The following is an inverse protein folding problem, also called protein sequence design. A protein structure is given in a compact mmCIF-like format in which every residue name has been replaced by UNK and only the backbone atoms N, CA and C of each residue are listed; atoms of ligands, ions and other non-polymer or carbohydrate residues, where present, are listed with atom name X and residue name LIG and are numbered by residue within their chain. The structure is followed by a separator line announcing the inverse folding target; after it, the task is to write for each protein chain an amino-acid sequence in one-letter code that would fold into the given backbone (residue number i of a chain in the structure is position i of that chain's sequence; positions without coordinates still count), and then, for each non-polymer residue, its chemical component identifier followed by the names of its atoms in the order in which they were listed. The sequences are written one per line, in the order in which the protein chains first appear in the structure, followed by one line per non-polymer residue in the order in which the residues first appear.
data_IF_725882896676
#
_entry.id   IF_725882896676
#
_cell.length_a   1.000
_cell.length_b   1.000
_cell.length_c   1.000
_cell.angle_alpha   90.00
_cell.angle_beta   90.00
_cell.angle_gamma   90.00
#
_symmetry.space_group_name_H-M   'P 1'
#
loop_
_entity.id
_entity.type
_entity.pdbx_description
1 polymer ?
#
# COMPACT_ATOMS: atom_id res chain seq x y z
N UNK A 1 49.11 13.52 -46.26
CA UNK A 1 49.57 12.09 -45.62
C UNK A 1 48.88 11.54 -45.15
N UNK A 2 48.17 10.18 -46.18
CA UNK A 2 47.49 9.45 -45.48
C UNK A 2 47.39 8.22 -44.86
N UNK A 3 47.17 8.73 -43.08
CA UNK A 3 47.31 7.72 -42.15
C UNK A 3 46.24 6.50 -42.45
N UNK A 4 46.86 5.37 -42.78
CA UNK A 4 46.38 4.21 -43.18
C UNK A 4 45.39 3.95 -41.71
N UNK A 5 44.04 3.90 -41.96
CA UNK A 5 43.29 3.34 -40.82
C UNK A 5 43.68 2.14 -40.26
N UNK A 6 44.04 2.02 -38.95
CA UNK A 6 44.25 0.61 -38.27
C UNK A 6 42.68 0.14 -38.22
N UNK A 7 43.62 -1.07 -38.19
CA UNK A 7 42.42 -1.61 -38.67
C UNK A 7 41.52 -2.35 -36.72
N UNK A 8 42.22 -1.66 -35.87
CA UNK A 8 41.56 -1.58 -34.77
C UNK A 8 40.18 -0.51 -34.36
N UNK A 9 40.47 0.39 -35.61
CA UNK A 9 39.43 1.53 -35.28
C UNK A 9 38.02 1.18 -36.06
N UNK A 10 37.95 -0.17 -36.93
CA UNK A 10 36.73 -0.32 -37.27
C UNK A 10 35.94 -1.66 -36.32
N UNK A 11 36.42 -2.10 -35.64
CA UNK A 11 36.39 -2.78 -34.63
C UNK A 11 35.06 -2.95 -33.83
N UNK A 12 35.05 -1.33 -33.70
CA UNK A 12 34.34 -1.33 -32.57
C UNK A 12 32.82 -0.67 -33.41
N UNK A 13 32.79 0.12 -34.29
CA UNK A 13 31.62 0.42 -34.96
C UNK A 13 31.10 -0.45 -35.69
N UNK A 14 31.95 -2.20 -35.99
CA UNK A 14 31.31 -3.23 -37.10
C UNK A 14 30.98 -3.91 -35.75
N UNK A 15 31.18 -4.35 -35.00
CA UNK A 15 30.48 -4.64 -33.87
C UNK A 15 29.26 -4.45 -33.13
N UNK A 16 28.95 -3.04 -33.20
CA UNK A 16 27.46 -2.07 -33.13
C UNK A 16 26.80 -2.64 -34.07
N UNK A 17 26.83 -2.31 -35.57
CA UNK A 17 26.39 -2.48 -36.33
C UNK A 17 25.71 -4.14 -36.27
N UNK A 18 26.63 -5.51 -36.47
CA UNK A 18 26.58 -6.51 -36.26
C UNK A 18 26.08 -7.32 -34.95
N UNK A 19 26.13 -6.45 -33.72
CA UNK A 19 25.35 -7.03 -32.44
C UNK A 19 23.84 -6.49 -32.63
N UNK A 20 23.83 -5.20 -32.60
CA UNK A 20 22.79 -4.34 -32.80
C UNK A 20 21.75 -4.93 -33.93
N UNK A 21 22.27 -5.54 -35.76
CA UNK A 21 21.35 -5.72 -36.03
C UNK A 21 20.70 -7.29 -36.08
N UNK A 22 21.56 -8.25 -35.64
CA UNK A 22 21.27 -9.62 -34.72
C UNK A 22 20.59 -9.55 -33.37
N UNK A 23 20.87 -8.19 -32.64
CA UNK A 23 19.55 -8.34 -31.35
C UNK A 23 18.17 -7.82 -32.14
N UNK A 24 18.43 -6.92 -32.72
CA UNK A 24 17.08 -6.44 -33.42
C UNK A 24 16.55 -7.53 -34.23
N UNK A 25 16.97 -8.44 -35.26
CA UNK A 25 16.57 -9.43 -35.78
C UNK A 25 15.71 -10.63 -34.55
N UNK A 26 16.45 -10.75 -33.43
CA UNK A 26 15.47 -11.60 -32.37
C UNK A 26 15.23 -10.76 -31.65
N UNK A 27 14.66 -9.65 -31.61
CA UNK A 27 13.60 -8.67 -30.80
C UNK A 27 12.62 -8.70 -31.62
N UNK A 28 12.13 -8.58 -32.68
CA UNK A 28 11.73 -8.79 -33.76
C UNK A 28 11.13 -9.79 -34.02
N UNK A 29 11.73 -11.27 -34.19
CA UNK A 29 11.29 -12.12 -34.01
C UNK A 29 10.83 -12.73 -32.79
N UNK A 30 11.05 -12.53 -31.69
CA UNK A 30 10.69 -12.51 -30.49
C UNK A 30 9.22 -12.19 -29.60
N UNK A 31 8.73 -10.83 -31.21
CA UNK A 31 7.68 -10.14 -30.52
C UNK A 31 8.11 -9.20 -29.26
N UNK A 32 9.46 -8.88 -29.08
CA UNK A 32 9.56 -8.07 -28.37
C UNK A 32 8.94 -6.88 -27.92
N UNK A 33 8.70 -6.44 -26.94
CA UNK A 33 8.18 -4.97 -26.65
C UNK A 33 8.51 -3.54 -27.48
N UNK A 34 8.08 -2.64 -27.64
CA UNK A 34 8.31 -1.92 -28.77
C UNK A 34 10.31 -1.14 -28.35
N UNK A 35 9.96 -0.68 -26.98
CA UNK A 35 11.32 0.50 -27.03
C UNK A 35 12.59 -1.11 -26.88
N UNK A 36 12.41 -2.13 -26.62
CA UNK A 36 13.40 -3.29 -26.95
C UNK A 36 13.82 -3.03 -28.36
N UNK A 37 12.54 -2.81 -29.75
CA UNK A 37 13.17 -2.95 -30.83
C UNK A 37 13.56 -1.53 -31.11
N UNK A 38 13.36 -1.00 -30.90
CA UNK A 38 13.72 0.58 -31.00
C UNK A 38 15.26 0.94 -30.92
N UNK A 39 15.47 0.43 -29.26
CA UNK A 39 16.64 0.42 -28.67
C UNK A 39 17.76 -0.72 -29.62
N UNK A 40 17.59 -1.27 -29.98
CA UNK A 40 18.51 -2.59 -30.78
C UNK A 40 18.76 -2.20 -32.27
N UNK A 41 17.86 -1.00 -32.94
CA UNK A 41 17.56 -0.54 -34.07
C UNK A 41 18.82 0.41 -34.16
N UNK A 42 18.14 1.28 -33.18
CA UNK A 42 19.52 2.29 -32.53
C UNK A 42 20.83 1.99 -32.44
N UNK A 43 21.19 0.95 -31.96
CA UNK A 43 22.53 -0.12 -31.53
C UNK A 43 23.01 0.24 -32.77
N UNK A 44 22.47 -0.43 -33.81
CA UNK A 44 22.80 -0.77 -35.21
C UNK A 44 23.25 0.43 -35.91
N UNK A 45 22.09 1.29 -36.07
CA UNK A 45 22.25 3.01 -36.75
C UNK A 45 23.62 3.46 -35.87
N UNK A 46 23.78 3.48 -34.53
CA UNK A 46 25.05 4.35 -34.46
C UNK A 46 26.50 3.84 -35.21
N UNK A 47 26.60 2.06 -34.77
CA UNK A 47 27.68 1.29 -35.75
C UNK A 47 27.51 2.17 -36.88
N UNK A 48 26.29 2.07 -37.76
CA UNK A 48 26.39 2.34 -39.28
C UNK A 48 27.34 3.94 -39.43
N UNK A 49 26.42 4.55 -38.89
CA UNK A 49 26.92 6.28 -38.95
C UNK A 49 28.11 6.35 -38.11
N UNK A 50 28.83 5.60 -37.90
CA UNK A 50 30.42 5.74 -37.07
C UNK A 50 31.04 5.01 -37.96
N UNK A 51 30.87 3.91 -38.77
CA UNK A 51 31.65 4.04 -40.23
C UNK A 51 31.46 4.68 -41.73
N UNK A 52 30.01 5.21 -41.37
CA UNK A 52 30.13 6.26 -42.36
C UNK A 52 31.00 7.54 -42.43
N UNK A 53 30.86 8.25 -41.03
CA UNK A 53 31.74 8.99 -40.76
C UNK A 53 33.19 8.92 -40.80
N UNK A 54 33.36 7.56 -40.99
CA UNK A 54 35.28 7.07 -40.57
C UNK A 54 35.50 6.78 -42.13
N UNK A 55 34.48 6.61 -43.14
CA UNK A 55 35.21 5.99 -44.68
C UNK A 55 35.04 7.81 -45.11
N UNK A 56 34.68 8.61 -44.37
CA UNK A 56 34.83 9.99 -44.83
C UNK A 56 33.52 10.97 -45.74
N UNK A 57 32.65 9.89 -45.94
CA UNK A 57 31.21 10.02 -46.55
C UNK A 57 30.60 11.18 -45.71
N UNK A 58 30.55 11.66 -44.30
CA UNK A 58 30.04 12.50 -43.47
C UNK A 58 31.20 13.24 -43.26
N UNK A 59 30.99 14.51 -43.63
CA UNK A 59 32.27 15.64 -43.08
C UNK A 59 32.37 15.65 -41.51
N UNK A 60 33.30 16.71 -41.52
CA UNK A 60 33.54 16.27 -39.52
C UNK A 60 32.66 17.34 -39.44
N UNK A 61 32.09 18.82 -39.79
CA UNK A 61 30.88 19.56 -39.48
C UNK A 61 29.95 18.87 -39.82
N UNK A 62 29.16 18.06 -40.34
CA UNK A 62 28.03 17.53 -40.22
C UNK A 62 28.38 16.13 -38.92
N UNK A 63 29.31 15.36 -38.73
CA UNK A 63 29.11 14.28 -37.41
C UNK A 63 29.43 15.28 -36.27
N UNK A 64 29.85 16.80 -36.59
CA UNK A 64 29.23 17.57 -35.42
C UNK A 64 28.07 18.02 -35.14
N UNK A 65 27.53 18.19 -36.06
CA UNK A 65 26.08 19.01 -35.72
C UNK A 65 25.18 17.25 -35.55
N UNK A 66 25.35 16.49 -36.26
CA UNK A 66 24.64 15.25 -35.73
C UNK A 66 24.75 14.80 -34.30
N UNK A 67 26.12 14.79 -33.91
CA UNK A 67 26.59 14.51 -32.54
C UNK A 67 25.59 15.70 -31.35
N UNK A 68 25.96 16.85 -31.54
CA UNK A 68 25.22 17.86 -30.71
C UNK A 68 23.59 17.80 -30.98
N UNK A 69 22.76 17.02 -32.33
CA UNK A 69 21.99 17.07 -32.08
C UNK A 69 21.11 15.44 -31.40
N UNK A 70 21.94 14.95 -30.93
CA UNK A 70 21.70 13.20 -30.80
C UNK A 70 22.27 13.55 -29.18
N UNK A 71 22.94 14.47 -28.53
CA UNK A 71 23.04 14.54 -27.48
C UNK A 71 22.03 15.65 -26.54
N UNK A 72 21.58 16.63 -27.46
CA UNK A 72 20.37 17.00 -27.21
C UNK A 72 19.14 16.64 -27.13
N UNK A 73 18.25 15.39 -28.07
CA UNK A 73 17.58 14.34 -28.00
C UNK A 73 17.87 13.84 -26.44
N UNK A 74 19.02 13.16 -26.22
CA UNK A 74 19.79 12.15 -25.41
C UNK A 74 19.12 12.73 -23.87
N UNK A 75 19.50 13.98 -23.52
CA UNK A 75 19.28 14.75 -22.69
C UNK A 75 17.56 14.95 -22.46
N UNK A 76 16.80 15.12 -23.60
CA UNK A 76 15.51 15.36 -23.20
C UNK A 76 14.70 14.36 -22.62
N UNK A 77 15.01 13.23 -23.68
CA UNK A 77 14.56 11.90 -23.19
C UNK A 77 14.90 11.28 -21.73
N UNK A 78 16.03 12.04 -21.71
CA UNK A 78 16.47 11.67 -20.07
C UNK A 78 15.44 12.22 -18.85
N UNK A 79 14.94 13.30 -19.58
CA UNK A 79 14.59 14.73 -18.96
C UNK A 79 12.83 13.72 -18.25
N UNK A 80 12.27 13.35 -19.37
CA UNK A 80 11.17 12.73 -19.78
C UNK A 80 11.19 11.51 -18.94
N UNK A 81 11.93 10.69 -18.96
CA UNK A 81 12.12 9.28 -17.91
C UNK A 81 11.94 9.90 -16.37
N UNK A 82 12.98 10.26 -16.23
CA UNK A 82 12.99 11.33 -14.95
C UNK A 82 11.44 11.90 -14.86
N UNK A 83 10.83 12.88 -15.33
CA UNK A 83 9.50 13.24 -14.89
C UNK A 83 8.51 12.20 -14.85
N UNK A 84 8.64 11.17 -15.66
CA UNK A 84 7.75 10.09 -15.71
C UNK A 84 7.61 9.16 -14.34
N UNK A 85 8.61 8.93 -13.82
CA UNK A 85 8.95 8.11 -12.50
C UNK A 85 8.85 9.09 -11.41
N UNK A 86 9.36 10.34 -11.39
CA UNK A 86 9.16 11.35 -10.30
C UNK A 86 7.46 11.38 -10.07
N UNK A 87 6.33 11.40 -10.95
CA UNK A 87 4.86 11.58 -11.04
C UNK A 87 4.57 10.44 -10.27
N UNK A 88 4.71 9.40 -10.51
CA UNK A 88 4.64 7.73 -10.16
C UNK A 88 4.79 7.58 -8.65
N UNK A 89 6.06 8.36 -8.40
CA UNK A 89 6.56 8.19 -6.88
C UNK A 89 5.99 8.83 -5.55
N UNK A 90 5.62 9.67 -6.46
CA UNK A 90 4.74 10.96 -5.77
C UNK A 90 3.40 10.70 -4.95
N UNK A 91 2.53 10.06 -6.40
CA UNK A 91 1.34 9.49 -6.00
C UNK A 91 1.36 8.26 -5.20
N UNK A 92 2.56 7.62 -5.27
CA UNK A 92 2.97 6.08 -4.78
C UNK A 92 2.83 6.32 -2.94
N UNK A 93 3.67 7.77 -2.92
CA UNK A 93 3.96 8.18 -1.57
C UNK A 93 2.59 8.69 -0.96
N UNK A 94 1.92 9.44 -1.66
CA UNK A 94 0.04 10.03 -1.12
C UNK A 94 -0.50 9.17 -0.45
N UNK A 95 -0.24 7.75 -1.94
CA UNK A 95 -1.21 6.66 -1.20
C UNK A 95 -1.14 6.05 0.07
N UNK A 96 0.07 5.46 0.10
CA UNK A 96 0.94 5.41 1.34
C UNK A 96 0.64 5.71 2.42
N UNK A 97 0.61 7.04 2.37
CA UNK A 97 0.50 8.31 3.64
C UNK A 97 -1.19 8.39 3.75
N UNK A 98 -1.93 8.20 2.80
CA UNK A 98 -4.03 8.24 2.89
C UNK A 98 -3.92 6.95 3.60
N UNK A 99 -3.16 5.73 3.08
CA UNK A 99 -3.92 4.55 3.33
C UNK A 99 -3.88 3.80 4.99
N UNK A 100 -2.18 4.97 5.16
CA UNK A 100 -2.06 4.44 6.53
C UNK A 100 -2.60 5.12 7.79
N UNK A 101 -3.21 6.49 7.05
CA UNK A 101 -4.29 7.43 7.90
C UNK A 101 -5.52 6.68 8.17
N UNK A 102 -6.29 6.25 6.83
CA UNK A 102 -7.41 5.59 6.96
C UNK A 102 -7.44 4.23 7.55
N UNK A 103 -6.33 3.49 8.03
CA UNK A 103 -6.02 1.90 8.60
C UNK A 103 -6.21 2.42 9.82
N UNK A 104 -5.23 3.26 10.18
CA UNK A 104 -5.62 3.67 11.74
C UNK A 104 -6.84 4.48 12.20
N UNK A 105 -7.09 5.21 11.52
CA UNK A 105 -9.21 5.42 11.87
C UNK A 105 -10.42 4.17 11.52
N UNK A 106 -9.64 3.19 11.24
CA UNK A 106 -10.17 1.75 10.85
C UNK A 106 -9.88 0.80 11.85
N UNK A 107 -9.16 1.02 12.71
CA UNK A 107 -8.57 0.06 13.98
C UNK A 107 -8.93 1.10 15.06
N UNK A 108 -9.10 2.38 15.14
CA UNK A 108 -10.00 3.03 16.10
C UNK A 108 -11.82 2.90 15.92
N UNK A 109 -11.99 2.55 14.88
CA UNK A 109 -13.26 2.16 14.94
C UNK A 109 -13.44 0.34 14.86
N UNK A 110 -12.44 -0.35 14.76
CA UNK A 110 -12.66 -1.42 15.19
C UNK A 110 -12.87 -1.96 16.48
N UNK A 111 -12.04 -1.25 17.43
CA UNK A 111 -11.62 -1.16 18.68
C UNK A 111 -13.04 -0.66 19.38
N UNK A 112 -13.75 0.71 19.22
CA UNK A 112 -15.00 0.96 19.40
C UNK A 112 -15.93 -0.40 18.78
N UNK A 113 -15.87 -0.72 18.16
CA UNK A 113 -17.18 -1.62 17.82
C UNK A 113 -17.14 -3.13 18.71
N UNK A 114 -16.12 -3.32 18.91
CA UNK A 114 -15.80 -4.98 19.88
C UNK A 114 -16.06 -4.33 21.05
N UNK A 115 -15.55 -2.99 21.65
CA UNK A 115 -16.30 -2.34 22.95
C UNK A 115 -17.34 -2.54 22.83
N UNK A 116 -18.47 -1.85 21.81
CA UNK A 116 -19.96 -1.69 21.52
C UNK A 116 -20.62 -3.08 21.59
N UNK A 117 -20.25 -4.50 21.10
CA UNK A 117 -20.36 -5.17 21.56
C UNK A 117 -20.07 -6.31 22.72
N UNK A 118 -19.12 -5.78 23.40
CA UNK A 118 -19.18 -6.43 24.33
C UNK A 118 -19.99 -5.83 26.11
N UNK A 119 -20.50 -4.66 25.08
CA UNK A 119 -21.47 -4.05 26.31
C UNK A 119 -23.36 -4.08 25.93
N UNK A 120 -23.42 -4.73 24.58
CA UNK A 120 -24.57 -4.46 23.85
C UNK A 120 -24.87 -5.51 23.20
N UNK A 121 -24.03 -6.87 23.49
CA UNK A 121 -24.07 -7.83 22.29
C UNK A 121 -24.48 -7.56 21.06
N UNK A 122 -24.80 -6.46 20.66
CA UNK A 122 -24.53 -6.50 18.89
C UNK A 122 -23.26 -5.01 18.80
N UNK A 123 -22.99 -5.34 17.49
CA UNK A 123 -22.17 -4.02 16.69
C UNK A 123 -23.07 -3.11 16.43
N UNK A 124 -22.51 -1.59 16.29
CA UNK A 124 -23.46 -0.26 15.84
C UNK A 124 -23.42 -0.52 14.33
N UNK A 125 -24.44 -0.23 13.84
CA UNK A 125 -24.61 0.68 12.34
C UNK A 125 -24.46 1.78 11.99
N UNK A 126 -24.30 2.57 12.98
CA UNK A 126 -23.88 3.95 12.25
C UNK A 126 -23.37 4.63 13.47
N UNK A 127 -22.45 5.69 12.67
CA UNK A 127 -21.29 6.49 13.52
C UNK A 127 -21.32 7.07 14.17
N UNK A 128 -22.81 7.86 14.08
CA UNK A 128 -23.19 8.83 15.86
C UNK A 128 -23.13 8.00 16.75
N UNK A 129 -24.36 6.94 16.47
CA UNK A 129 -24.33 6.47 17.99
C UNK A 129 -22.87 5.67 18.38
N UNK A 130 -22.13 5.13 17.81
CA UNK A 130 -20.97 4.68 18.10
C UNK A 130 -19.70 6.13 18.73
N UNK A 131 -20.20 6.82 18.16
CA UNK A 131 -19.41 8.15 18.48
C UNK A 131 -19.68 8.68 20.30
N UNK A 132 -20.94 8.47 20.10
CA UNK A 132 -21.45 9.15 21.48
C UNK A 132 -21.13 7.60 22.38
N UNK A 133 -21.29 6.35 22.26
CA UNK A 133 -20.61 5.36 23.17
C UNK A 133 -18.98 5.54 23.47
N UNK A 134 -18.37 5.81 22.80
CA UNK A 134 -17.17 5.92 23.31
C UNK A 134 -16.96 7.57 23.58
N UNK A 135 -17.74 8.19 23.75
CA UNK A 135 -17.54 9.79 24.31
C UNK A 135 -18.01 9.50 25.78
N UNK A 136 -19.15 8.52 26.19
CA UNK A 136 -19.95 8.48 27.58
C UNK A 136 -20.17 7.20 27.79
N UNK A 137 -20.11 6.09 27.12
CA UNK A 137 -19.81 4.84 27.12
C UNK A 137 -19.50 4.13 28.35
N UNK A 138 -19.35 2.90 28.89
CA UNK A 138 -18.84 1.80 29.97
C UNK A 138 -18.59 0.48 29.15
N UNK A 139 -18.08 -0.48 29.11
CA UNK A 139 -17.50 -1.67 28.88
C UNK A 139 -17.19 -2.47 30.14
N UNK A 140 -17.88 -3.47 30.11
CA UNK A 140 -17.49 -4.46 30.79
C UNK A 140 -16.21 -4.89 30.83
N UNK A 141 -15.03 -4.91 31.71
CA UNK A 141 -13.88 -5.57 31.53
C UNK A 141 -14.06 -6.51 32.86
N UNK A 142 -13.54 -8.18 32.44
CA UNK A 142 -13.36 -8.86 33.12
C UNK A 142 -12.01 -9.56 33.43
N UNK A 143 -11.98 -8.92 34.68
CA UNK A 143 -10.20 -9.16 35.17
C UNK A 143 -10.23 -10.87 35.95
N UNK A 144 -9.48 -12.10 35.39
CA UNK A 144 -9.29 -13.19 36.08
C UNK A 144 -8.17 -13.04 36.92
N UNK A 145 -8.41 -13.42 37.71
CA UNK A 145 -7.39 -13.44 39.42
C UNK A 145 -7.20 -14.77 39.60
N UNK A 146 -6.20 -15.19 39.59
CA UNK A 146 -5.55 -16.76 39.61
C UNK A 146 -5.24 -17.45 38.54
N UNK A 147 -4.48 -18.59 38.33
CA UNK A 147 -4.19 -19.27 37.13
C UNK A 147 -4.68 -20.57 37.19
N UNK A 148 -5.68 -21.00 36.28
CA UNK A 148 -6.11 -22.29 35.97
C UNK A 148 -5.85 -22.95 36.52
N UNK A 149 -5.77 -24.34 37.33
CA UNK A 149 -4.97 -25.26 37.10
C UNK A 149 -5.31 -26.13 36.18
N UNK A 150 -4.18 -26.85 35.09
CA UNK A 150 -4.50 -27.56 34.09
C UNK A 150 -5.16 -28.94 34.11
N UNK A 151 -5.37 -29.17 36.15
CA UNK A 151 -6.38 -30.56 36.23
C UNK A 151 -7.45 -30.09 36.32
N UNK A 152 -8.40 -29.15 36.07
CA UNK A 152 -9.59 -28.63 36.66
C UNK A 152 -10.21 -28.08 35.56
N UNK A 153 -11.14 -28.47 35.59
CA UNK A 153 -12.47 -27.88 34.66
C UNK A 153 -12.11 -25.83 35.11
N UNK A 154 -13.13 -25.52 34.36
CA UNK A 154 -12.89 -23.92 34.53
C UNK A 154 -14.21 -23.62 35.57
N UNK A 155 -15.06 -24.43 35.57
CA UNK A 155 -16.34 -24.32 36.29
C UNK A 155 -16.06 -24.88 37.60
N UNK A 156 -15.10 -25.87 38.07
CA UNK A 156 -14.35 -26.64 39.07
C UNK A 156 -13.68 -25.53 39.82
N UNK A 157 -13.12 -24.90 39.05
CA UNK A 157 -11.97 -23.83 39.55
C UNK A 157 -12.46 -22.72 39.98
N UNK A 158 -13.82 -22.09 39.48
CA UNK A 158 -14.14 -21.00 39.71
C UNK A 158 -14.78 -21.34 41.07
N UNK A 159 -15.64 -22.89 41.17
CA UNK A 159 -16.37 -23.08 42.33
C UNK A 159 -15.46 -23.17 43.59
N UNK A 160 -14.30 -23.64 43.39
CA UNK A 160 -13.60 -24.14 44.39
C UNK A 160 -12.18 -22.68 44.27
N UNK A 161 -12.88 -21.46 44.29
CA UNK A 161 -12.18 -20.18 44.40
C UNK A 161 -10.68 -20.27 44.05
N UNK A 162 -10.26 -20.97 43.17
CA UNK A 162 -8.91 -20.80 42.57
C UNK A 162 -8.47 -20.21 41.32
N UNK A 163 -9.73 -19.70 40.64
CA UNK A 163 -10.29 -18.48 39.67
C UNK A 163 -11.05 -17.41 40.30
N UNK A 164 -11.16 -16.36 40.72
CA UNK A 164 -12.33 -15.20 40.60
C UNK A 164 -12.36 -14.30 39.03
N UNK A 165 -13.59 -14.24 38.70
CA UNK A 165 -13.70 -13.40 37.89
C UNK A 165 -14.48 -12.30 38.59
N UNK A 166 -13.76 -11.01 38.29
CA UNK A 166 -14.38 -10.16 38.66
C UNK A 166 -14.65 -9.27 37.54
N UNK A 167 -15.97 -8.61 37.28
CA UNK A 167 -16.68 -7.98 36.50
C UNK A 167 -16.57 -6.72 36.46
N UNK A 168 -15.86 -5.19 36.23
CA UNK A 168 -15.90 -4.44 36.77
C UNK A 168 -16.09 -3.34 35.17
N UNK A 169 -17.03 -2.37 35.26
CA UNK A 169 -17.39 -1.22 34.45
C UNK A 169 -15.49 -0.22 33.79
N UNK A 170 -15.26 0.26 32.89
CA UNK A 170 -14.42 1.53 32.49
C UNK A 170 -14.70 2.00 31.29
N UNK A 171 -14.97 3.12 31.55
CA UNK A 171 -14.69 4.08 30.65
C UNK A 171 -14.19 3.80 28.95
N UNK A 172 -14.84 3.73 27.79
CA UNK A 172 -14.27 3.55 27.14
C UNK A 172 -13.10 4.45 26.12
N UNK A 173 -13.41 5.79 26.16
CA UNK A 173 -12.73 6.96 25.55
C UNK A 173 -11.05 6.57 26.88
N UNK A 174 -11.46 6.35 28.29
CA UNK A 174 -9.89 6.41 28.75
C UNK A 174 -9.42 5.08 28.40
N UNK A 175 -10.15 3.81 28.15
CA UNK A 175 -9.23 3.21 28.41
C UNK A 175 -9.11 2.70 27.08
N UNK A 176 -9.28 3.29 26.03
CA UNK A 176 -9.23 2.50 24.92
C UNK A 176 -8.52 3.63 23.98
N UNK A 177 -8.57 5.20 24.38
CA UNK A 177 -8.10 5.88 23.36
C UNK A 177 -7.18 6.97 24.09
N UNK A 178 -7.45 7.33 25.42
CA UNK A 178 -6.47 8.55 26.12
C UNK A 178 -5.50 7.69 26.80
N UNK A 179 -5.36 6.10 27.39
CA UNK A 179 -4.75 5.93 27.93
C UNK A 179 -3.32 5.71 27.35
N UNK A 180 -2.11 6.50 27.93
CA UNK A 180 -0.67 6.88 27.14
C UNK A 180 -0.16 5.68 26.27
N UNK A 181 -0.44 4.45 26.65
CA UNK A 181 0.33 3.60 25.83
C UNK A 181 -0.86 3.41 24.91
N UNK A 182 -2.20 3.45 24.72
CA UNK A 182 -3.05 3.48 23.38
C UNK A 182 -3.18 4.83 22.74
N UNK A 183 -2.64 6.03 23.58
CA UNK A 183 -2.96 7.49 22.80
C UNK A 183 -1.60 7.98 22.09
N UNK A 184 -0.43 7.58 22.50
CA UNK A 184 0.90 7.72 22.08
C UNK A 184 1.75 6.80 21.95
N UNK A 185 1.61 5.25 21.64
CA UNK A 185 2.44 5.29 20.90
C UNK A 185 2.36 4.21 19.86
N UNK A 186 3.06 4.01 18.72
CA UNK A 186 2.74 3.34 17.42
C UNK A 186 1.49 4.25 16.46
N UNK A 187 1.02 5.31 17.06
CA UNK A 187 -0.24 5.78 16.17
C UNK A 187 0.51 6.77 15.28
N UNK A 188 -0.43 6.83 13.87
CA UNK A 188 0.06 7.41 13.06
C UNK A 188 -0.20 9.26 13.07
N UNK A 189 -1.83 9.04 14.03
CA UNK A 189 -1.83 10.49 14.64
C UNK A 189 -2.45 10.59 15.90
N UNK A 190 -2.93 11.38 16.44
CA UNK A 190 -3.22 11.43 18.22
C UNK A 190 -4.69 11.12 17.91
N UNK A 191 -5.56 10.39 18.68
CA UNK A 191 -7.05 10.59 18.46
C UNK A 191 -8.01 11.92 18.93
N UNK A 192 -8.75 11.98 17.92
CA UNK A 192 -9.78 13.22 18.28
C UNK A 192 -11.15 12.45 17.87
N UNK A 193 -11.90 12.30 19.05
CA UNK A 193 -12.83 12.74 19.11
C UNK A 193 -14.09 12.80 18.15
N UNK A 194 -14.10 14.33 18.02
CA UNK A 194 -14.84 15.03 16.92
C UNK A 194 -14.61 14.24 15.10
N UNK A 195 -13.13 14.01 15.06
CA UNK A 195 -13.11 13.38 13.74
C UNK A 195 -13.48 11.72 13.81
N UNK A 196 -14.03 11.24 14.83
CA UNK A 196 -14.02 9.36 14.44
C UNK A 196 -14.87 9.49 13.87
N UNK A 197 -14.87 8.35 13.60
CA UNK A 197 -15.50 7.55 11.86
C UNK A 197 -15.65 8.22 10.86
N UNK A 198 -14.59 9.15 10.40
CA UNK A 198 -14.57 10.29 9.62
C UNK A 198 -13.11 9.61 8.89
N UNK A 199 -13.03 9.16 7.73
CA UNK A 199 -12.00 8.79 6.62
C UNK A 199 -11.07 10.07 6.85
N UNK A 200 -9.91 9.97 7.02
CA UNK A 200 -9.25 10.71 7.18
C UNK A 200 -8.59 11.38 5.60
N UNK A 201 -8.61 10.84 4.70
CA UNK A 201 -8.12 11.17 3.25
C UNK A 201 -9.84 11.52 2.37
N UNK A 202 -10.94 11.37 2.77
CA UNK A 202 -12.01 11.46 1.82
C UNK A 202 -12.77 12.74 2.68
N UNK A 203 -12.63 12.99 4.43
CA UNK A 203 -13.50 13.63 4.65
C UNK A 203 -14.64 13.34 5.19
N UNK A 204 -15.23 12.20 4.58
CA UNK A 204 -16.55 11.54 4.85
C UNK A 204 -16.50 10.32 5.86
N UNK A 205 -17.91 10.50 6.50
CA UNK A 205 -18.07 8.88 7.57
C UNK A 205 -18.03 8.00 6.64
N UNK A 206 -17.23 6.94 7.28
CA UNK A 206 -17.63 5.64 7.16
C UNK A 206 -18.70 5.19 6.83
N UNK A 207 -18.90 3.82 6.06
CA UNK A 207 -19.53 3.40 5.56
C UNK A 207 -19.61 1.85 5.86
N UNK A 208 -20.94 1.79 7.58
CA UNK A 208 -21.12 0.74 8.34
C UNK A 208 -22.24 0.35 8.19
N UNK A 209 -22.17 -1.07 8.34
CA UNK A 209 -23.19 -2.32 8.23
C UNK A 209 -22.63 -2.97 9.45
N UNK A 210 -23.99 -3.80 10.42
CA UNK A 210 -24.42 -4.73 10.98
C UNK A 210 -25.02 -5.83 9.91
N UNK A 211 -24.79 -7.03 10.74
CA UNK A 211 -25.62 -7.97 10.66
C UNK A 211 -25.36 -9.52 11.71
N UNK A 212 -25.81 -10.67 11.37
CA UNK A 212 -25.91 -11.56 11.93
C UNK A 212 -25.41 -12.68 11.37
N UNK A 213 -24.78 -13.80 11.81
CA UNK A 213 -24.75 -14.95 10.74
C UNK A 213 -24.26 -16.22 11.87
N UNK A 214 -25.03 -17.50 11.34
CA UNK A 214 -25.04 -18.42 11.95
C UNK A 214 -23.43 -18.77 11.71
N UNK A 215 -22.61 -19.04 12.44
CA UNK A 215 -21.32 -19.79 12.67
C UNK A 215 -21.48 -20.79 13.60
N UNK A 216 -21.20 -22.33 13.23
CA UNK A 216 -21.27 -23.27 14.21
C UNK A 216 -21.79 -23.37 14.96
N UNK A 217 -23.23 -23.50 14.37
CA UNK A 217 -24.47 -23.53 14.84
C UNK A 217 -25.24 -22.32 15.67
N UNK A 218 -23.99 -21.24 16.10
CA UNK A 218 -24.35 -20.50 17.17
C UNK A 218 -24.84 -19.38 16.56
N UNK A 219 -25.70 -18.27 16.39
CA UNK A 219 -26.48 -16.69 15.60
C UNK A 219 -24.86 -15.78 16.23
N UNK A 220 -24.02 -15.39 15.56
CA UNK A 220 -23.11 -14.29 15.98
C UNK A 220 -23.46 -13.39 15.57
N UNK A 221 -23.14 -12.00 15.80
CA UNK A 221 -23.04 -10.43 15.74
C UNK A 221 -22.48 -10.58 14.61
N UNK A 222 -22.42 -9.29 13.33
CA UNK A 222 -21.35 -8.94 12.32
C UNK A 222 -21.31 -8.03 11.73
N UNK A 223 -20.01 -7.37 11.54
CA UNK A 223 -20.38 -5.93 11.27
C UNK A 223 -19.16 -5.74 10.04
N UNK A 224 -19.65 -4.60 9.07
CA UNK A 224 -18.36 -4.48 7.96
C UNK A 224 -18.79 -2.31 8.39
N UNK A 225 -17.48 -1.96 8.56
CA UNK A 225 -16.90 -0.72 7.85
C UNK A 225 -15.61 -1.08 6.79
N UNK A 226 -16.47 0.07 5.77
CA UNK A 226 -15.43 0.60 4.62
C UNK A 226 -15.41 1.78 4.25
N UNK A 227 -13.81 2.31 4.01
CA UNK A 227 -13.92 3.51 3.63
C UNK A 227 -14.90 3.92 2.51
N UNK A 228 -15.53 4.99 2.31
CA UNK A 228 -16.34 5.63 1.84
C UNK A 228 -15.46 6.04 -0.41
N UNK A 229 -14.34 6.29 0.15
CA UNK A 229 -13.73 7.07 -1.34
C UNK A 229 -12.21 6.62 -1.12
N UNK A 230 -11.99 5.56 -1.36
CA UNK A 230 -10.30 4.82 -1.26
C UNK A 230 -9.80 6.05 -2.01
N UNK A 231 -8.49 6.25 -2.01
CA UNK A 231 -7.37 6.82 -2.70
C UNK A 231 -7.47 6.21 -4.10
N UNK A 232 -7.10 7.33 -5.49
CA UNK A 232 -7.20 6.49 -6.60
C UNK A 232 -6.52 5.25 -6.75
N UNK A 233 -6.73 4.13 -7.70
CA UNK A 233 -6.00 3.28 -7.97
C UNK A 233 -5.55 2.14 -6.47
N UNK A 234 -6.06 2.74 -5.16
CA UNK A 234 -5.87 1.86 -4.41
C UNK A 234 -6.99 0.72 -4.22
N UNK A 235 -6.76 -0.29 -3.07
CA UNK A 235 -8.15 -0.96 -2.95
C UNK A 235 -8.83 -0.46 -1.87
N UNK A 236 -10.05 -0.91 -1.45
CA UNK A 236 -11.08 -0.46 -0.95
C UNK A 236 -10.95 -0.99 0.77
N UNK A 237 -10.14 0.03 1.58
CA UNK A 237 -9.85 -0.64 2.91
C UNK A 237 -11.32 -0.71 3.60
N UNK A 238 -11.50 -1.95 4.51
CA UNK A 238 -12.46 -1.75 4.82
C UNK A 238 -11.93 -3.41 6.68
N UNK A 239 -12.58 -3.31 7.38
CA UNK A 239 -12.35 -4.09 8.42
C UNK A 239 -13.82 -4.47 8.65
N UNK A 240 -13.97 -5.38 9.52
CA UNK A 240 -15.01 -6.92 9.82
C UNK A 240 -16.16 -7.48 8.19
N UNK A 241 -16.53 -8.25 8.69
CA UNK A 241 -17.33 -8.85 7.25
C UNK A 241 -18.65 -9.37 8.03
N UNK A 242 -19.40 -9.45 6.76
CA UNK A 242 -20.92 -9.78 6.98
C UNK A 242 -21.11 -11.53 6.61
N UNK A 243 -20.04 -11.97 6.15
CA UNK A 243 -20.66 -13.11 5.93
C UNK A 243 -19.76 -14.19 6.67
N UNK A 244 -19.10 -13.81 7.47
CA UNK A 244 -18.42 -14.22 8.73
C UNK A 244 -17.90 -13.89 10.04
N UNK A 245 -17.67 -13.99 11.31
CA UNK A 245 -17.52 -13.33 12.31
C UNK A 245 -16.19 -13.42 12.33
N UNK A 246 -15.81 -11.69 11.86
CA UNK A 246 -14.83 -11.51 11.33
C UNK A 246 -14.50 -10.09 12.00
N UNK A 247 -13.56 -9.62 12.49
CA UNK A 247 -13.04 -8.24 13.53
C UNK A 247 -11.97 -7.95 12.11
N UNK A 248 -11.40 -8.66 11.27
CA UNK A 248 -9.95 -8.84 11.06
C UNK A 248 -10.03 -7.32 9.69
N UNK A 249 -9.44 -6.37 9.80
CA UNK A 249 -9.14 -5.69 8.30
C UNK A 249 -8.71 -6.32 7.02
N UNK A 250 -8.90 -5.74 6.28
CA UNK A 250 -7.70 -6.11 4.52
C UNK A 250 -6.47 -5.39 4.60
N UNK A 251 -6.17 -4.51 5.48
CA UNK A 251 -4.64 -4.39 5.48
C UNK A 251 -3.56 -5.67 6.50
N UNK A 252 -2.26 -5.52 6.29
CA UNK A 252 -1.27 -6.02 6.60
C UNK A 252 -0.96 -5.71 8.03
N UNK A 253 -1.31 -6.58 9.53
CA UNK A 253 -1.25 -5.94 10.75
C UNK A 253 0.51 -5.78 11.08
#
# INVERSE_FOLDING_TARGET
MSQGKTLSTLVFPLLLLLGGGALLITAMSQGQPMPVVLGTAMMALVGLLMLLFQYGIISRKVGLLVGVLAGVVAVYVAYLDYRAVAGELEIAKARKENNTKVVQALKDVRAAQIAFEQAHGEYSANVQELREFVRTGEMPVVRAIGQKPDTLSEEEAIELGIIVRDTFTVAVLDTLFLNYANATDERVFKFDLDRFGISPGSGKPFIMRKGRVNAGGRDMPVFLVKDPQPFPGSDTLMVGSLDRPSTSGTWSE
#
